data_IF_876829518950
#
_entry.id   IF_876829518950
#
_cell.length_a   1.000
_cell.length_b   1.000
_cell.length_c   1.000
_cell.angle_alpha   90.00
_cell.angle_beta   90.00
_cell.angle_gamma   90.00
#
_symmetry.space_group_name_H-M   'P 1'
#
loop_
_entity.id
_entity.type
_entity.pdbx_description
1 polymer ?
#
# COMPACT_ATOMS: atom_id res chain seq x y z
N UNK A 1 15.49 -16.84 28.95
CA UNK A 1 14.84 -15.90 27.54
C UNK A 1 13.97 -16.69 27.23
N UNK A 2 12.80 -16.21 26.82
CA UNK A 2 11.47 -17.00 26.15
C UNK A 2 11.78 -16.55 25.13
N UNK A 3 11.94 -17.53 23.57
CA UNK A 3 12.58 -17.24 22.55
C UNK A 3 11.62 -15.99 22.03
N UNK A 4 12.17 -15.31 21.12
CA UNK A 4 11.31 -14.21 20.52
C UNK A 4 9.68 -14.46 19.38
N UNK A 5 9.15 -15.00 19.72
CA UNK A 5 7.88 -15.94 19.02
C UNK A 5 7.03 -14.36 18.56
N UNK A 6 7.37 -13.34 19.03
CA UNK A 6 6.42 -12.32 18.69
C UNK A 6 7.13 -11.66 17.55
N UNK A 7 8.38 -11.62 17.12
CA UNK A 7 8.66 -10.98 15.94
C UNK A 7 8.74 -11.57 14.62
N UNK A 8 8.33 -10.50 13.88
CA UNK A 8 7.71 -10.86 12.62
C UNK A 8 8.77 -9.86 11.50
N UNK A 9 9.19 -10.02 10.14
CA UNK A 9 9.77 -9.31 9.34
C UNK A 9 8.39 -8.97 8.18
N UNK A 10 8.41 -7.74 8.26
CA UNK A 10 7.46 -6.77 7.55
C UNK A 10 8.47 -6.36 6.19
N UNK A 11 7.56 -6.59 5.16
CA UNK A 11 8.47 -6.71 3.57
C UNK A 11 7.08 -5.53 2.45
N UNK A 12 7.62 -4.47 2.46
CA UNK A 12 7.05 -3.34 1.32
C UNK A 12 8.00 -3.95 0.03
N UNK A 13 7.33 -4.33 -1.04
CA UNK A 13 7.95 -4.14 -2.82
C UNK A 13 7.16 -3.31 -3.36
N UNK A 14 8.16 -1.93 -3.00
CA UNK A 14 7.50 -1.07 -4.01
C UNK A 14 7.78 -1.19 -5.50
N UNK A 15 7.90 -0.05 -6.61
CA UNK A 15 8.21 -0.33 -8.04
C UNK A 15 10.03 0.22 -8.41
N UNK A 16 10.55 1.07 -7.38
CA UNK A 16 12.28 1.64 -7.04
C UNK A 16 12.30 0.83 -5.77
N UNK A 17 12.12 0.30 -4.61
CA UNK A 17 12.42 0.67 -3.46
C UNK A 17 11.83 -0.47 -2.78
N UNK A 18 13.09 -1.68 -2.38
CA UNK A 18 12.23 -2.70 -0.84
C UNK A 18 12.39 -2.05 0.22
N UNK A 19 11.41 -1.70 1.59
CA UNK A 19 11.51 -1.74 2.51
C UNK A 19 11.35 -2.68 3.52
N UNK A 20 11.53 -2.87 4.23
CA UNK A 20 11.58 -4.09 5.45
C UNK A 20 11.55 -3.10 6.85
N UNK A 21 11.61 -4.13 7.68
CA UNK A 21 11.65 -3.67 9.44
C UNK A 21 11.25 -5.03 9.88
N UNK A 22 11.87 -5.38 11.51
CA UNK A 22 11.32 -6.06 11.87
C UNK A 22 10.36 -5.61 12.95
N UNK A 23 9.01 -6.30 13.11
CA UNK A 23 7.86 -5.53 13.83
C UNK A 23 7.58 -6.83 15.26
N UNK A 24 7.79 -6.06 16.34
CA UNK A 24 7.11 -6.41 17.65
C UNK A 24 5.59 -6.98 17.39
N UNK A 25 5.38 -7.70 17.34
CA UNK A 25 3.42 -8.25 17.27
C UNK A 25 3.19 -8.18 18.74
N UNK A 26 3.96 -7.99 19.92
CA UNK A 26 3.24 -7.31 20.78
C UNK A 26 2.99 -6.01 21.46
N UNK A 27 4.31 -5.23 20.98
CA UNK A 27 3.66 -4.34 20.95
C UNK A 27 3.06 -3.56 19.53
N UNK A 28 2.93 -3.90 18.41
CA UNK A 28 2.60 -3.67 17.29
C UNK A 28 3.00 -2.75 17.23
N UNK A 29 4.60 -2.66 16.88
CA UNK A 29 5.65 -1.56 16.70
C UNK A 29 6.79 -1.90 15.88
N UNK A 30 7.52 -1.41 14.94
CA UNK A 30 8.40 -1.74 14.04
C UNK A 30 9.83 -1.38 15.19
N UNK A 31 10.75 -2.17 15.15
CA UNK A 31 11.73 -2.26 15.80
C UNK A 31 12.98 -1.23 15.37
N UNK A 32 13.16 0.21 15.13
CA UNK A 32 12.94 1.07 14.82
C UNK A 32 15.07 0.89 13.67
N UNK A 33 15.75 0.37 14.78
CA UNK A 33 17.29 -0.04 14.17
C UNK A 33 17.20 -0.91 13.25
N UNK A 34 16.15 -1.83 12.87
CA UNK A 34 15.92 -3.10 11.72
C UNK A 34 15.41 -2.43 10.47
N UNK A 35 14.95 -0.96 10.72
CA UNK A 35 14.23 -0.38 9.64
C UNK A 35 15.85 -0.40 8.07
N UNK A 36 15.09 -0.74 6.98
CA UNK A 36 15.99 -1.08 6.00
C UNK A 36 15.25 -0.59 4.60
N UNK A 37 15.73 0.28 3.92
CA UNK A 37 15.28 0.72 2.90
C UNK A 37 16.45 0.87 1.43
N UNK A 38 16.33 0.03 0.61
CA UNK A 38 17.25 0.11 -0.64
C UNK A 38 16.36 0.29 -1.96
N UNK A 39 17.26 0.86 -2.78
CA UNK A 39 16.95 0.31 -4.41
C UNK A 39 16.71 -0.49 -4.76
N UNK A 40 15.44 -0.67 -5.89
CA UNK A 40 15.30 -2.00 -6.41
C UNK A 40 14.90 -1.24 -8.03
N UNK A 41 15.90 -2.19 -8.73
CA UNK A 41 15.53 -2.12 -10.45
C UNK A 41 14.28 -3.25 -10.74
N UNK A 42 13.12 -2.65 -10.86
CA UNK A 42 11.85 -3.29 -11.29
C UNK A 42 11.99 -4.50 -12.31
N UNK A 43 12.61 -3.48 -13.23
CA UNK A 43 12.82 -3.84 -15.09
C UNK A 43 14.21 -4.57 -15.37
N UNK A 44 14.60 -5.36 -14.01
CA UNK A 44 15.96 -6.13 -14.16
C UNK A 44 15.29 -7.00 -14.36
N UNK A 45 16.13 -8.61 -14.69
CA UNK A 45 15.78 -9.65 -14.96
C UNK A 45 15.25 -10.84 -13.46
N UNK A 46 15.20 -11.92 -13.21
CA UNK A 46 14.89 -12.15 -12.10
C UNK A 46 16.02 -12.31 -11.18
N UNK A 47 17.33 -13.00 -11.44
CA UNK A 47 18.13 -13.37 -10.23
C UNK A 47 18.38 -11.93 -9.47
N UNK A 48 18.41 -11.27 -10.82
CA UNK A 48 18.96 -9.54 -9.42
C UNK A 48 17.90 -9.38 -8.99
N UNK A 49 16.50 -9.20 -9.10
CA UNK A 49 15.49 -8.74 -8.07
C UNK A 49 16.09 -9.67 -7.05
N UNK A 50 15.70 -11.08 -7.11
CA UNK A 50 15.26 -11.98 -6.28
C UNK A 50 17.24 -12.26 -5.10
N UNK A 51 17.85 -11.35 -5.81
CA UNK A 51 19.28 -11.86 -4.97
C UNK A 51 19.35 -10.08 -3.97
N UNK A 52 18.41 -8.83 -4.54
CA UNK A 52 18.21 -7.35 -3.77
C UNK A 52 17.50 -8.33 -2.56
N UNK A 53 16.76 -8.65 -3.12
CA UNK A 53 15.79 -8.86 -2.21
C UNK A 53 16.17 -9.95 -0.56
N UNK A 54 16.72 -11.26 -1.41
CA UNK A 54 17.46 -12.01 -0.14
C UNK A 54 18.31 -11.65 0.43
N UNK A 55 19.31 -10.81 0.08
CA UNK A 55 20.26 -10.07 0.42
C UNK A 55 19.69 -8.37 1.56
N UNK A 56 18.59 -8.20 1.38
CA UNK A 56 18.17 -7.04 2.07
C UNK A 56 17.15 -7.34 3.35
N UNK A 57 16.60 -9.04 3.26
CA UNK A 57 15.95 -9.69 4.12
C UNK A 57 17.25 -10.76 5.46
N UNK A 58 18.37 -11.00 4.62
CA UNK A 58 19.09 -11.13 5.41
C UNK A 58 19.69 -10.19 6.25
N UNK A 59 19.82 -9.42 6.03
CA UNK A 59 20.37 -8.12 6.34
C UNK A 59 20.06 -7.27 7.43
N UNK A 60 18.64 -7.52 7.10
CA UNK A 60 17.55 -7.21 8.34
C UNK A 60 17.64 -8.32 9.41
N UNK A 61 17.67 -9.44 9.76
CA UNK A 61 17.72 -10.71 10.36
C UNK A 61 19.02 -10.48 11.13
N UNK A 62 20.32 -10.22 10.52
CA UNK A 62 21.19 -10.04 11.30
C UNK A 62 21.32 -8.66 12.30
N UNK A 63 20.22 -7.77 12.48
CA UNK A 63 20.93 -6.71 13.24
C UNK A 63 19.75 -7.66 14.87
N UNK A 64 18.67 -8.47 14.48
CA UNK A 64 18.47 -9.39 15.53
C UNK A 64 18.60 -10.76 15.62
N UNK A 65 18.48 -11.29 17.01
CA UNK A 65 19.06 -13.00 17.15
C UNK A 65 16.97 -13.33 17.16
N UNK A 66 16.71 -13.58 15.86
CA UNK A 66 15.55 -14.20 15.37
C UNK A 66 15.57 -15.61 15.42
N UNK A 67 15.28 -16.38 16.10
CA UNK A 67 15.37 -18.15 16.16
C UNK A 67 14.25 -18.65 15.04
N UNK A 68 13.25 -18.12 14.92
CA UNK A 68 11.88 -18.41 13.79
C UNK A 68 12.07 -17.39 13.15
N UNK A 69 12.42 -17.61 12.07
CA UNK A 69 12.24 -16.03 10.54
C UNK A 69 10.99 -15.97 10.24
N UNK A 70 10.35 -15.48 10.40
CA UNK A 70 8.57 -15.18 10.06
C UNK A 70 8.68 -13.99 9.09
N UNK A 71 8.07 -14.15 7.85
CA UNK A 71 8.14 -13.28 7.10
C UNK A 71 6.85 -13.03 6.52
N UNK A 72 6.45 -11.59 6.28
CA UNK A 72 5.16 -11.00 5.44
C UNK A 72 5.42 -9.64 4.48
N UNK A 73 5.07 -10.35 3.34
CA UNK A 73 5.54 -9.39 1.82
C UNK A 73 4.26 -8.96 1.54
N UNK A 74 3.87 -7.36 1.66
CA UNK A 74 3.39 -6.90 0.65
C UNK A 74 3.80 -6.84 -0.68
N UNK A 75 3.05 -7.54 -2.01
CA UNK A 75 3.60 -7.21 -3.04
C UNK A 75 2.19 -6.65 -3.71
N UNK A 76 2.79 -5.94 -5.06
CA UNK A 76 1.76 -5.31 -6.22
C UNK A 76 1.07 -6.77 -6.86
N UNK A 77 -0.34 -6.65 -7.11
CA UNK A 77 -0.96 -7.52 -7.91
C UNK A 77 -0.26 -7.29 -9.56
N UNK A 78 -0.88 -8.04 -10.60
CA UNK A 78 -1.79 -9.45 -9.99
C UNK A 78 -0.72 -10.41 -9.46
N UNK A 79 -1.17 -11.10 -8.41
CA UNK A 79 -0.71 -12.50 -8.29
C UNK A 79 -1.68 -12.89 -7.24
N UNK A 80 -1.00 -14.83 -7.52
CA UNK A 80 -1.24 -15.45 -6.56
C UNK A 80 -1.09 -15.52 -5.42
N UNK A 81 -0.95 -15.05 -4.43
CA UNK A 81 -0.85 -14.69 -2.99
C UNK A 81 -0.16 -16.10 -2.13
N UNK A 82 -1.40 -16.55 -2.00
CA UNK A 82 -1.38 -18.30 -1.09
C UNK A 82 -0.22 -19.00 -1.94
N UNK A 83 -0.43 -19.10 -3.49
CA UNK A 83 0.69 -20.05 -3.84
C UNK A 83 2.10 -19.37 -4.33
N UNK A 84 2.43 -18.12 -3.85
CA UNK A 84 3.70 -17.46 -4.38
C UNK A 84 3.72 -17.37 -5.94
N UNK A 85 2.61 -17.01 -6.73
CA UNK A 85 2.91 -17.19 -8.00
C UNK A 85 2.42 -15.34 -8.71
N UNK A 86 3.62 -15.22 -9.55
CA UNK A 86 3.41 -13.51 -10.20
C UNK A 86 2.43 -13.78 -11.33
N UNK A 87 1.39 -12.94 -11.64
CA UNK A 87 0.73 -12.54 -13.02
C UNK A 87 1.11 -11.30 -13.34
N UNK A 88 1.84 -10.70 -12.83
CA UNK A 88 2.48 -9.30 -13.34
C UNK A 88 3.11 -9.45 -14.92
N UNK A 89 1.81 -8.94 -15.61
CA UNK A 89 2.79 -9.03 -17.17
C UNK A 89 2.32 -7.54 -17.70
N UNK A 90 3.14 -6.90 -18.83
CA UNK A 90 3.16 -5.71 -19.60
C UNK A 90 2.76 -4.48 -18.83
N UNK A 91 3.40 -4.26 -17.65
CA UNK A 91 3.11 -4.04 -16.61
C UNK A 91 4.35 -2.42 -16.85
N UNK A 92 5.87 -2.60 -17.19
CA UNK A 92 7.04 -2.15 -17.37
C UNK A 92 7.20 -2.56 -16.09
N UNK A 93 7.34 -3.09 -14.95
CA UNK A 93 7.67 -3.76 -13.39
C UNK A 93 7.54 -5.10 -13.42
N UNK A 94 8.56 -5.55 -12.76
CA UNK A 94 8.34 -7.01 -12.57
C UNK A 94 8.09 -8.23 -13.86
N UNK A 95 8.18 -7.53 -15.04
CA UNK A 95 7.91 -8.75 -16.01
C UNK A 95 8.50 -9.50 -15.65
N UNK A 96 9.59 -9.83 -15.44
CA UNK A 96 10.50 -10.85 -15.35
C UNK A 96 10.14 -11.81 -14.46
N UNK A 97 9.23 -11.38 -13.53
CA UNK A 97 8.88 -12.55 -12.23
C UNK A 97 6.87 -13.49 -13.21
N UNK A 98 6.64 -12.51 -14.13
CA UNK A 98 5.79 -13.70 -14.49
C UNK A 98 5.36 -14.78 -14.97
N UNK A 99 4.37 -15.96 -14.15
CA UNK A 99 5.04 -17.24 -14.12
C UNK A 99 5.86 -17.77 -13.18
N UNK A 100 6.88 -17.13 -12.58
CA UNK A 100 7.30 -17.43 -11.11
C UNK A 100 6.87 -18.00 -9.96
N UNK A 101 7.10 -18.78 -9.45
CA UNK A 101 6.95 -19.28 -8.09
C UNK A 101 7.63 -18.54 -7.29
N UNK A 102 7.19 -17.17 -7.01
CA UNK A 102 8.34 -16.44 -6.03
C UNK A 102 8.89 -17.22 -4.35
N UNK A 103 7.75 -17.53 -3.78
CA UNK A 103 7.79 -17.68 -2.59
C UNK A 103 9.09 -18.75 -2.75
N UNK A 104 9.14 -19.80 -3.56
CA UNK A 104 9.71 -21.06 -3.87
C UNK A 104 11.39 -20.67 -3.77
N UNK A 105 11.33 -19.66 -4.77
CA UNK A 105 12.34 -19.04 -5.32
C UNK A 105 13.28 -18.20 -4.09
N UNK A 106 12.56 -17.76 -3.30
CA UNK A 106 13.21 -16.81 -2.41
C UNK A 106 13.00 -17.49 -0.94
N UNK A 107 12.34 -19.13 -0.44
CA UNK A 107 12.94 -19.97 0.52
C UNK A 107 13.82 -20.28 -0.02
N UNK A 108 13.99 -20.78 -1.32
CA UNK A 108 15.00 -21.66 -1.34
C UNK A 108 16.57 -20.67 -1.44
N UNK A 109 16.70 -19.59 -1.45
CA UNK A 109 17.63 -18.25 -1.86
C UNK A 109 17.94 -17.90 0.01
N UNK A 110 16.91 -18.12 0.56
CA UNK A 110 17.00 -17.94 2.33
C UNK A 110 17.58 -19.22 3.09
N UNK A 111 16.81 -20.52 2.10
CA UNK A 111 17.49 -21.46 2.62
C UNK A 111 16.87 -21.68 4.16
N UNK A 112 15.21 -21.48 3.78
CA UNK A 112 14.13 -21.48 5.21
C UNK A 112 12.68 -22.23 4.25
N UNK A 113 11.94 -22.34 4.93
CA UNK A 113 10.90 -22.89 4.66
C UNK A 113 9.89 -22.37 3.50
N UNK A 114 9.20 -23.04 2.85
CA UNK A 114 8.02 -22.25 2.09
C UNK A 114 7.02 -21.40 2.88
N UNK A 115 6.59 -22.06 4.21
CA UNK A 115 5.79 -21.88 4.93
C UNK A 115 5.77 -20.71 5.90
N UNK A 116 7.41 -20.29 5.96
CA UNK A 116 8.01 -19.19 6.92
C UNK A 116 7.53 -17.81 5.83
N UNK A 117 7.29 -17.67 4.47
CA UNK A 117 6.75 -16.48 4.21
C UNK A 117 5.45 -16.73 3.43
N UNK A 118 4.61 -15.50 3.97
CA UNK A 118 3.33 -14.84 3.73
C UNK A 118 3.27 -13.81 2.46
N UNK A 119 2.62 -14.25 1.74
CA UNK A 119 2.37 -12.91 0.25
C UNK A 119 1.06 -12.50 0.47
N UNK A 120 1.00 -11.41 0.00
CA UNK A 120 -0.27 -9.92 0.49
C UNK A 120 -0.59 -9.64 -0.61
N UNK A 121 -1.56 -8.89 -1.17
CA UNK A 121 -1.43 -7.59 -1.60
C UNK A 121 -1.25 -6.32 -1.34
N UNK A 122 -0.53 -5.19 -1.53
CA UNK A 122 0.56 -4.10 -0.96
C UNK A 122 -1.12 -3.13 -0.64
N UNK A 123 -2.27 -3.05 -1.03
CA UNK A 123 -3.24 -2.19 -0.31
C UNK A 123 -4.23 -2.84 0.49
N UNK A 124 -4.07 -4.29 0.45
CA UNK A 124 -4.94 -4.96 1.82
C UNK A 124 -3.59 -4.67 2.79
N UNK A 125 -2.30 -4.75 2.40
CA UNK A 125 -1.25 -4.42 3.47
C UNK A 125 -1.02 -3.20 4.14
N UNK A 126 -1.74 -2.17 3.39
CA UNK A 126 -1.77 -1.13 4.14
C UNK A 126 -3.13 -0.44 4.80
N UNK A 127 -4.47 -1.49 4.64
CA UNK A 127 -5.45 -1.40 5.11
C UNK A 127 -5.17 -2.10 6.72
N UNK A 128 -4.38 -3.63 6.76
CA UNK A 128 -4.35 -4.76 7.72
C UNK A 128 -3.63 -4.13 8.76
N UNK A 129 -2.60 -2.66 8.09
CA UNK A 129 -1.48 -2.37 9.02
C UNK A 129 -2.15 -1.00 9.88
N UNK A 130 -3.01 -0.20 9.37
CA UNK A 130 -4.31 0.43 9.81
C UNK A 130 -5.20 -0.15 10.73
N UNK A 131 -5.55 -1.50 10.78
CA UNK A 131 -6.30 -2.37 11.46
C UNK A 131 -5.81 -2.77 12.93
N UNK A 132 -4.82 -2.93 12.52
CA UNK A 132 -3.28 -3.43 13.24
C UNK A 132 -2.77 -2.31 14.64
N UNK A 133 -2.21 -1.16 14.16
CA UNK A 133 -1.37 -0.35 14.65
C UNK A 133 -2.58 1.34 15.07
N UNK A 134 -3.02 2.21 13.55
CA UNK A 134 -3.30 3.00 13.00
C UNK A 134 -4.60 3.46 13.36
N UNK A 135 -5.57 4.02 12.16
CA UNK A 135 -6.26 4.80 12.35
C UNK A 135 -7.94 3.93 12.20
N UNK A 136 -7.55 2.37 11.72
CA UNK A 136 -8.66 2.00 11.59
C UNK A 136 -8.85 0.91 12.56
N UNK A 137 -7.93 0.80 13.76
CA UNK A 137 -7.75 0.11 15.11
C UNK A 137 -9.37 0.19 15.50
N UNK A 138 -9.68 -0.71 15.78
CA UNK A 138 -11.42 -1.05 16.54
C UNK A 138 -12.31 -1.00 15.52
N UNK A 139 -12.47 -0.92 14.33
CA UNK A 139 -13.35 -0.68 13.69
C UNK A 139 -13.44 -2.21 12.94
N UNK A 140 -14.51 -2.60 12.91
CA UNK A 140 -15.37 -3.94 12.27
C UNK A 140 -14.93 -3.79 10.26
N UNK A 141 -15.35 -2.63 10.18
CA UNK A 141 -15.55 -2.44 8.79
C UNK A 141 -15.14 -1.42 8.34
N UNK A 142 -13.97 -1.26 7.31
CA UNK A 142 -12.92 -0.19 6.64
C UNK A 142 -12.88 -0.11 5.29
N UNK A 143 -12.82 0.63 4.83
CA UNK A 143 -12.17 0.97 3.33
C UNK A 143 -10.63 2.09 3.90
N UNK A 144 -9.79 1.23 3.19
CA UNK A 144 -8.35 2.15 2.57
C UNK A 144 -8.38 2.47 1.24
N UNK A 145 -7.80 3.79 1.03
CA UNK A 145 -7.40 3.99 -0.48
C UNK A 145 -6.05 4.52 -0.49
N UNK A 146 -4.98 3.91 -1.37
CA UNK A 146 -3.35 4.54 -0.96
C UNK A 146 -3.41 5.25 -2.73
N UNK A 147 -3.26 6.59 -2.09
CA UNK A 147 -3.24 7.82 -3.41
C UNK A 147 -1.66 7.45 -3.77
N UNK A 148 -1.30 7.05 -4.94
CA UNK A 148 -0.16 7.25 -5.20
C UNK A 148 0.32 7.05 -6.78
N UNK A 149 1.67 6.37 -7.30
CA UNK A 149 1.70 6.28 -8.93
C UNK A 149 0.28 5.66 -9.43
N UNK A 150 -0.41 4.47 -8.84
CA UNK A 150 -1.75 4.16 -9.16
C UNK A 150 -2.81 4.59 -7.99
N UNK A 151 -4.02 3.46 -8.07
CA UNK A 151 -4.50 3.36 -6.90
C UNK A 151 -4.66 2.41 -6.73
N UNK A 152 -4.52 2.10 -5.12
CA UNK A 152 -4.90 0.89 -4.48
C UNK A 152 -6.22 1.09 -3.63
N UNK A 153 -6.93 0.22 -3.75
CA UNK A 153 -8.34 -0.46 -2.62
C UNK A 153 -7.98 -1.08 -1.75
N UNK A 154 -8.39 -1.16 -0.13
CA UNK A 154 -8.74 -2.28 -0.14
C UNK A 154 -9.96 -2.42 0.96
N UNK A 155 -10.50 -3.22 1.38
CA UNK A 155 -12.13 -3.31 2.60
C UNK A 155 -11.32 -4.30 3.56
N UNK A 156 -11.85 -3.85 4.36
CA UNK A 156 -11.69 -4.70 5.88
C UNK A 156 -13.16 -5.78 5.82
N UNK A 157 -13.22 -6.16 6.16
CA UNK A 157 -14.29 -7.15 7.20
C UNK A 157 -13.91 -8.66 7.76
N UNK A 158 -14.98 -8.77 8.88
CA UNK A 158 -14.57 -10.26 9.77
C UNK A 158 -13.23 -10.37 10.11
N UNK A 159 -12.17 -9.08 10.36
CA UNK A 159 -10.84 -8.32 10.55
C UNK A 159 -9.90 -8.46 9.94
N UNK A 160 -10.47 -8.81 8.65
CA UNK A 160 -9.33 -8.76 7.38
C UNK A 160 -9.53 -8.19 6.21
N UNK A 161 -8.22 -7.60 6.27
CA UNK A 161 -8.55 -6.44 5.02
C UNK A 161 -7.77 -7.53 3.60
N UNK A 162 -8.55 -7.18 2.43
CA UNK A 162 -8.39 -7.50 0.73
C UNK A 162 -8.04 -6.71 0.23
N UNK A 163 -7.61 -6.94 -0.83
CA UNK A 163 -8.14 -5.92 -2.11
C UNK A 163 -9.45 -6.36 -2.53
N UNK A 164 -9.51 -4.78 -2.92
CA UNK A 164 -11.21 -4.60 -3.69
C UNK A 164 -10.75 -4.11 -4.85
N UNK A 165 -9.78 -3.83 -5.52
CA UNK A 165 -9.49 -4.41 -6.82
C UNK A 165 -10.05 -3.39 -7.68
N UNK A 166 -10.50 -1.66 -6.97
CA UNK A 166 -11.32 -0.67 -7.53
C UNK A 166 -10.42 0.18 -8.76
N UNK A 167 -9.23 -0.28 -8.73
CA UNK A 167 -8.59 0.69 -9.50
C UNK A 167 -8.81 1.00 -10.89
N UNK A 168 -9.04 -0.41 -11.63
CA UNK A 168 -9.86 -0.91 -13.22
C UNK A 168 -11.36 -0.72 -13.20
N UNK A 169 -11.91 0.16 -11.61
CA UNK A 169 -13.32 -0.09 -12.49
C UNK A 169 -13.81 1.12 -12.89
N UNK A 170 -15.08 1.04 -13.63
CA UNK A 170 -15.44 2.15 -14.59
C UNK A 170 -15.74 3.30 -13.64
N UNK A 171 -14.65 4.12 -14.58
CA UNK A 171 -15.36 5.95 -13.19
C UNK A 171 -14.99 6.56 -13.95
N UNK A 172 -16.11 7.47 -14.66
CA UNK A 172 -16.80 8.60 -15.36
C UNK A 172 -16.64 7.88 -16.75
N UNK A 173 -15.24 8.43 -18.00
CA UNK A 173 -15.79 7.85 -18.94
C UNK A 173 -14.29 7.28 -18.94
N UNK A 174 -13.29 6.49 -17.56
CA UNK A 174 -12.46 5.72 -17.98
C UNK A 174 -12.27 5.07 -16.85
N UNK A 175 -11.00 4.60 -15.94
CA UNK A 175 -10.75 3.92 -15.30
C UNK A 175 -10.78 4.74 -13.88
N UNK A 176 -10.70 4.28 -12.72
CA UNK A 176 -10.94 4.98 -11.39
C UNK A 176 -9.32 5.73 -11.25
N UNK A 177 -8.60 4.69 -11.19
CA UNK A 177 -6.96 5.11 -11.48
C UNK A 177 -6.38 5.94 -12.71
N UNK A 178 -7.41 6.62 -13.83
CA UNK A 178 -6.90 7.07 -14.58
C UNK A 178 -7.79 8.55 -14.22
N UNK A 179 -8.33 8.87 -12.68
CA UNK A 179 -8.77 10.05 -12.12
C UNK A 179 -8.10 10.17 -10.59
N UNK A 180 -7.26 9.17 -10.62
CA UNK A 180 -6.83 8.88 -8.96
C UNK A 180 -5.36 8.31 -8.92
N UNK A 181 -4.67 8.87 -9.44
CA UNK A 181 -3.38 8.54 -9.21
C UNK A 181 -2.49 9.94 -9.70
N UNK A 182 -1.20 9.91 -9.51
CA UNK A 182 0.16 11.08 -9.66
C UNK A 182 0.20 11.06 -11.14
N UNK A 183 -0.52 10.09 -12.31
CA UNK A 183 -0.55 10.12 -13.48
C UNK A 183 -1.64 11.31 -14.01
N UNK A 184 -2.46 11.11 -13.32
CA UNK A 184 -3.68 12.38 -13.35
C UNK A 184 -3.49 13.63 -13.39
N UNK A 185 -2.50 13.91 -12.05
CA UNK A 185 -2.26 15.40 -11.87
C UNK A 185 -0.89 15.75 -13.21
N UNK A 186 0.01 14.83 -13.56
CA UNK A 186 0.69 15.57 -14.61
C UNK A 186 0.38 15.50 -15.52
N UNK A 187 -1.00 14.38 -16.13
CA UNK A 187 -1.47 14.96 -17.20
C UNK A 187 -2.67 16.21 -17.29
N UNK A 188 -3.18 16.24 -16.42
CA UNK A 188 -3.94 17.43 -15.99
C UNK A 188 -3.13 18.84 -15.83
N UNK A 189 -2.54 19.09 -15.30
CA UNK A 189 -1.64 20.27 -15.16
C UNK A 189 -1.10 20.48 -16.41
N UNK A 190 -0.52 19.67 -17.44
CA UNK A 190 -0.01 19.71 -18.86
C UNK A 190 -0.99 20.27 -19.08
N UNK A 191 -2.43 19.68 -19.71
CA UNK A 191 -3.44 19.87 -20.47
C UNK A 191 -3.96 21.58 -19.84
N UNK A 192 -3.72 21.94 -18.63
CA UNK A 192 -4.13 23.24 -18.35
C UNK A 192 -2.97 24.44 -18.36
N UNK A 193 -1.67 23.80 -18.55
CA UNK A 193 -0.62 24.75 -18.30
C UNK A 193 0.64 25.09 -20.12
N UNK A 194 0.13 23.85 -20.27
CA UNK A 194 1.33 23.03 -20.99
C UNK A 194 3.02 22.66 -20.46
N UNK A 195 2.87 22.85 -19.16
CA UNK A 195 4.33 22.48 -18.35
C UNK A 195 4.40 21.30 -17.91
N UNK A 196 5.49 20.69 -18.38
CA UNK A 196 5.20 19.04 -17.24
C UNK A 196 5.86 18.92 -16.17
N UNK A 197 4.96 17.98 -15.33
CA UNK A 197 5.07 18.35 -13.79
C UNK A 197 5.94 17.39 -13.33
N UNK A 198 6.90 17.43 -12.68
CA UNK A 198 7.35 16.34 -12.10
C UNK A 198 6.66 15.54 -11.20
N UNK A 199 5.91 15.78 -10.24
CA UNK A 199 5.39 15.17 -9.02
C UNK A 199 4.53 16.09 -8.89
N UNK A 200 3.56 15.17 -7.62
CA UNK A 200 2.54 15.82 -6.83
C UNK A 200 2.70 17.10 -5.93
N UNK A 201 4.09 17.18 -5.22
CA UNK A 201 4.94 17.75 -4.15
C UNK A 201 5.18 18.51 -4.98
N UNK A 202 5.61 18.88 -6.85
CA UNK A 202 5.93 20.14 -7.18
C UNK A 202 4.61 20.91 -7.52
N UNK A 203 3.80 20.35 -7.67
CA UNK A 203 2.50 21.04 -7.45
C UNK A 203 1.80 21.65 -6.73
N UNK A 204 2.18 20.92 -5.28
CA UNK A 204 2.15 21.54 -4.11
C UNK A 204 2.53 22.27 -3.66
N UNK A 205 4.26 22.78 -4.16
CA UNK A 205 5.17 23.66 -3.85
C UNK A 205 4.16 25.09 -4.49
N UNK A 206 3.94 24.88 -5.28
CA UNK A 206 3.58 26.19 -6.03
C UNK A 206 2.08 26.15 -6.05
N UNK A 207 1.40 25.59 -5.47
CA UNK A 207 -0.55 26.00 -5.38
C UNK A 207 -0.22 27.33 -5.24
N UNK A 208 0.04 27.89 -3.82
CA UNK A 208 -0.07 29.10 -3.22
C UNK A 208 -0.15 30.46 -4.25
N UNK A 209 0.25 29.69 -5.07
CA UNK A 209 0.43 31.21 -6.23
C UNK A 209 0.03 30.82 -7.73
N UNK A 210 -0.11 29.66 -8.01
CA UNK A 210 -0.38 29.21 -9.11
C UNK A 210 -2.04 28.96 -9.44
N UNK A 211 -3.06 29.64 -10.17
CA UNK A 211 -4.31 29.48 -10.14
C UNK A 211 -4.75 28.12 -10.71
N UNK A 212 -3.49 27.90 -11.70
CA UNK A 212 -3.79 26.34 -12.82
C UNK A 212 -3.95 25.20 -11.25
N UNK A 213 -2.38 24.91 -10.40
CA UNK A 213 -2.40 24.60 -9.82
C UNK A 213 -3.22 24.07 -8.11
N UNK A 214 -3.88 25.21 -8.32
CA UNK A 214 -5.53 25.16 -7.25
C UNK A 214 -6.48 24.93 -7.73
N UNK A 215 -7.14 24.70 -9.56
CA UNK A 215 -7.99 24.17 -10.34
C UNK A 215 -7.97 22.88 -10.43
N UNK A 216 -6.35 22.11 -10.53
CA UNK A 216 -6.11 20.62 -10.37
C UNK A 216 -6.48 20.23 -9.07
N UNK A 217 -5.91 20.87 -7.81
CA UNK A 217 -6.36 20.30 -7.08
C UNK A 217 -7.40 20.02 -6.29
N UNK A 218 -8.72 21.29 -7.04
CA UNK A 218 -10.15 21.36 -7.04
C UNK A 218 -10.53 20.16 -8.00
N UNK A 219 -10.56 19.96 -9.00
CA UNK A 219 -11.07 18.92 -9.78
C UNK A 219 -10.71 17.51 -8.82
N UNK A 220 -9.12 17.58 -8.64
CA UNK A 220 -8.71 16.29 -7.65
C UNK A 220 -10.00 15.92 -6.47
N UNK A 221 -10.23 17.20 -5.80
CA UNK A 221 -11.17 16.67 -4.55
C UNK A 221 -12.44 16.25 -5.08
N UNK A 222 -12.88 16.84 -6.56
CA UNK A 222 -14.25 16.68 -6.93
C UNK A 222 -13.99 14.79 -7.63
N UNK A 223 -13.21 14.69 -8.07
CA UNK A 223 -13.14 13.02 -8.45
C UNK A 223 -12.94 12.05 -7.18
N UNK A 224 -11.83 12.86 -5.97
CA UNK A 224 -11.73 11.53 -5.38
C UNK A 224 -12.99 11.70 -4.05
N UNK A 225 -13.77 12.86 -4.16
CA UNK A 225 -14.79 12.74 -3.47
C UNK A 225 -15.94 11.80 -4.19
N UNK A 226 -16.28 12.17 -5.13
CA UNK A 226 -17.09 11.06 -6.11
C UNK A 226 -16.49 9.57 -5.58
N UNK A 227 -15.74 9.27 -6.11
CA UNK A 227 -14.81 7.61 -5.82
C UNK A 227 -15.33 7.01 -4.19
N UNK A 228 -14.67 8.13 -3.39
CA UNK A 228 -14.91 7.61 -2.13
C UNK A 228 -16.50 7.40 -1.72
N UNK A 229 -17.34 8.47 -2.29
CA UNK A 229 -18.96 8.28 -2.05
C UNK A 229 -19.47 7.11 -2.53
N UNK A 230 -19.10 6.59 -3.35
CA UNK A 230 -19.65 5.18 -4.43
C UNK A 230 -18.82 4.24 -3.42
N UNK A 231 -17.61 4.13 -3.22
CA UNK A 231 -17.27 3.06 -2.53
C UNK A 231 -17.80 3.32 -0.96
N UNK A 232 -18.11 3.91 -0.20
CA UNK A 232 -18.61 3.94 0.99
C UNK A 232 -20.28 3.77 0.65
N UNK A 233 -20.78 3.78 0.04
CA UNK A 233 -22.16 3.42 -0.60
C UNK A 233 -22.68 1.91 -0.92
N UNK A 234 -21.31 1.42 -1.84
CA UNK A 234 -20.90 -0.22 -2.04
C UNK A 234 -20.53 -0.88 -0.73
N UNK A 235 -19.96 -0.41 0.02
CA UNK A 235 -19.43 -1.16 1.19
C UNK A 235 -19.63 -1.30 2.71
N UNK A 236 -20.34 0.11 2.87
CA UNK A 236 -21.18 0.71 4.00
C UNK A 236 -20.20 0.68 5.27
N UNK A 237 -18.78 1.42 5.24
CA UNK A 237 -17.56 1.00 6.21
C UNK A 237 -18.13 2.08 7.45
N UNK A 238 -17.51 1.76 8.59
CA UNK A 238 -17.26 2.55 9.93
C UNK A 238 -16.27 3.52 9.24
N UNK A 239 -15.10 3.79 8.75
CA UNK A 239 -14.14 4.48 8.85
C UNK A 239 -13.41 4.53 7.15
N UNK A 240 -13.23 5.23 6.85
CA UNK A 240 -12.07 5.37 5.73
C UNK A 240 -10.93 6.14 5.91
N UNK A 241 -9.85 5.36 5.73
CA UNK A 241 -8.04 5.72 6.02
C UNK A 241 -7.39 5.44 4.23
N UNK A 242 -7.16 7.17 4.46
CA UNK A 242 -6.20 7.43 2.88
C UNK A 242 -5.12 7.44 3.13
N UNK A 243 -3.85 6.97 2.47
CA UNK A 243 -2.30 6.79 2.30
C UNK A 243 -2.21 7.04 1.46
N UNK A 244 -0.63 6.52 0.90
CA UNK A 244 0.27 6.66 -0.11
C UNK A 244 0.65 8.27 -0.34
N UNK A 245 1.76 8.74 -1.52
CA UNK A 245 2.16 10.49 -1.17
C UNK A 245 1.08 11.11 -1.59
N UNK A 246 0.56 11.06 -2.32
CA UNK A 246 -0.54 12.13 -2.91
C UNK A 246 -0.96 12.88 -1.77
N UNK A 247 -1.41 11.92 -0.12
CA UNK A 247 -1.49 12.42 0.95
C UNK A 247 -1.12 13.51 1.35
N UNK A 248 0.54 13.52 1.50
CA UNK A 248 1.48 15.09 1.49
C UNK A 248 0.83 16.31 0.68
N UNK A 249 -0.12 16.24 0.19
CA UNK A 249 -0.49 17.29 -0.40
C UNK A 249 -2.21 17.77 0.64
N UNK A 250 -2.86 17.35 0.81
CA UNK A 250 -4.07 16.71 1.65
C UNK A 250 -5.01 17.94 1.96
N UNK A 251 -3.88 18.90 2.26
CA UNK A 251 -4.39 20.35 2.85
C UNK A 251 -5.03 21.02 1.41
N UNK A 252 -4.55 20.42 0.12
CA UNK A 252 -5.00 21.48 -0.86
C UNK A 252 -6.30 20.59 -1.26
N UNK A 253 -7.02 19.58 -1.19
CA UNK A 253 -7.94 18.81 -1.46
C UNK A 253 -9.06 18.43 -0.23
N UNK A 254 -8.40 18.24 0.93
CA UNK A 254 -9.10 17.18 1.65
C UNK A 254 -10.18 18.13 2.63
N UNK A 255 -10.14 19.40 3.04
CA UNK A 255 -11.15 20.59 3.36
C UNK A 255 -12.15 20.62 2.11
N UNK A 256 -12.17 20.25 1.12
CA UNK A 256 -13.07 20.33 -0.10
C UNK A 256 -13.96 19.21 0.17
N UNK A 257 -13.12 17.85 0.00
CA UNK A 257 -13.57 16.54 0.06
C UNK A 257 -14.70 16.33 1.19
N UNK A 258 -13.97 16.67 2.63
CA UNK A 258 -15.16 16.67 3.98
C UNK A 258 -16.05 17.18 3.85
N UNK A 259 -16.12 18.46 3.16
CA UNK A 259 -17.13 19.66 3.12
C UNK A 259 -18.48 18.30 2.24
N UNK A 260 -17.72 18.59 0.81
CA UNK A 260 -18.90 17.44 0.22
C UNK A 260 -19.35 16.50 0.32
N UNK A 261 -18.47 15.38 1.05
CA UNK A 261 -18.94 14.11 1.30
C UNK A 261 -20.07 14.28 2.49
N UNK A 262 -19.62 15.53 3.65
CA UNK A 262 -20.73 15.70 4.65
C UNK A 262 -22.12 16.45 3.92
N UNK A 263 -21.98 17.22 2.94
CA UNK A 263 -23.19 17.76 1.68
C UNK A 263 -23.70 16.58 1.23
N UNK A 264 -23.33 15.85 1.51
CA UNK A 264 -24.14 14.47 1.02
C UNK A 264 -24.42 13.48 1.58
N UNK A 265 -24.64 13.68 2.83
CA UNK A 265 -25.28 13.34 3.95
C UNK A 265 -24.40 12.11 4.93
N UNK A 266 -22.77 12.14 4.08
CA UNK A 266 -21.80 10.93 4.71
C UNK A 266 -21.28 11.83 5.61
N UNK A 267 -21.44 11.00 7.27
CA UNK A 267 -20.80 11.41 8.30
C UNK A 267 -19.15 10.52 8.52
N UNK A 268 -19.05 9.55 8.16
CA UNK A 268 -18.53 8.54 8.06
C UNK A 268 -16.65 9.27 8.41
N UNK A 269 -15.73 8.95 9.31
CA UNK A 269 -14.72 9.77 9.56
C UNK A 269 -13.80 9.11 8.51
N UNK A 270 -13.15 10.29 7.89
CA UNK A 270 -11.68 10.08 6.71
C UNK A 270 -10.74 10.44 7.35
N UNK A 271 -10.08 9.41 7.70
CA UNK A 271 -8.91 9.46 8.20
C UNK A 271 -7.57 9.35 7.16
N UNK A 272 -6.37 10.37 7.31
CA UNK A 272 -4.95 10.41 6.47
C UNK A 272 -4.33 9.19 7.59
N UNK A 273 -3.96 8.46 6.74
CA UNK A 273 -2.49 7.27 7.70
C UNK A 273 -1.61 7.91 8.36
N UNK A 274 -1.30 7.77 9.71
CA UNK A 274 -0.09 8.32 10.32
C UNK A 274 0.87 7.47 10.23
N UNK A 275 0.88 6.14 9.77
CA UNK A 275 1.65 4.99 9.62
C UNK A 275 2.54 5.35 8.52
N UNK A 276 2.05 6.01 7.58
CA UNK A 276 2.50 6.53 6.45
C UNK A 276 2.55 4.90 5.40
N UNK A 277 4.19 5.55 5.15
CA UNK A 277 4.68 4.09 4.42
C UNK A 277 5.11 2.73 5.49
N UNK A 278 5.19 2.91 6.37
CA UNK A 278 4.93 1.62 7.99
C UNK A 278 3.90 0.60 7.56
N UNK A 279 2.91 1.20 7.31
CA UNK A 279 1.42 0.65 7.36
C UNK A 279 1.23 -0.65 6.69
N UNK A 280 2.16 -0.91 5.20
CA UNK A 280 2.41 -1.60 5.07
C UNK A 280 3.17 -2.95 5.42
N UNK A 281 4.56 -2.63 6.10
CA UNK A 281 5.32 -3.64 6.68
C UNK A 281 4.29 -3.78 7.85
N UNK A 282 3.90 -3.40 8.68
CA UNK A 282 2.74 -3.48 9.70
C UNK A 282 2.23 -4.42 9.27
N UNK A 283 1.36 -4.64 8.63
CA UNK A 283 -0.08 -5.03 8.15
C UNK A 283 0.62 -6.18 7.35
N UNK A 284 1.58 -6.65 6.23
CA UNK A 284 2.60 -7.63 6.32
C UNK A 284 2.81 -8.27 7.28
N UNK A 285 3.58 -8.03 8.38
CA UNK A 285 3.74 -8.81 9.34
C UNK A 285 2.66 -9.05 10.49
N UNK A 286 1.12 -8.25 10.50
CA UNK A 286 0.23 -8.82 11.47
C UNK A 286 -0.61 -10.02 10.64
N UNK A 287 -0.50 -10.39 9.61
CA UNK A 287 -0.42 -11.88 9.50
C UNK A 287 -0.53 -12.91 9.83
N UNK A 288 0.66 -12.78 10.54
CA UNK A 288 1.15 -14.23 11.46
C UNK A 288 0.72 -13.96 12.91
N UNK A 289 -0.58 -13.31 13.17
CA UNK A 289 -0.69 -12.98 14.46
C UNK A 289 -1.92 -14.36 14.50
N UNK A 290 -1.60 -15.08 15.16
CA UNK A 290 -2.40 -16.54 15.44
C UNK A 290 -3.92 -16.77 15.32
N UNK A 291 -4.65 -15.49 14.74
CA UNK A 291 -6.33 -15.30 14.22
C UNK A 291 -5.91 -16.88 12.60
N UNK A 292 -6.15 -17.98 13.32
CA UNK A 292 -5.62 -18.88 11.85
C UNK A 292 -7.11 -18.80 10.64
N UNK A 293 -7.92 -17.73 10.96
CA UNK A 293 -9.43 -17.67 9.87
C UNK A 293 -9.17 -16.40 9.08
N UNK A 294 -7.84 -15.64 9.03
CA UNK A 294 -7.70 -14.37 8.65
C UNK A 294 -6.92 -14.47 7.10
N UNK A 295 -6.94 -15.67 6.25
CA UNK A 295 -6.34 -15.79 4.85
C UNK A 295 -6.63 -16.84 3.97
N UNK A 296 -8.01 -17.17 4.06
CA UNK A 296 -8.11 -18.44 2.96
C UNK A 296 -9.21 -17.77 2.28
N UNK A 297 -9.33 -16.70 1.63
CA UNK A 297 -10.24 -16.62 0.60
C UNK A 297 -9.61 -15.70 -0.52
#
# INVERSE_FOLDING_TARGET
MEASEGIVLGIDIGGSHITLALVNMDTQSIIEHSYYRTYLNSRAKLEPIIDIWANAINNVFAKEQVEYKRIGMAMPGPFDYEAGISYIKDNKKYDALYGQNIKNILAHRLKIDTSQIRMFNDAACFLQGEVFAGAAKNYSKAIGITLGTGLGTAILSNGVARDANLWSSDFKDAKAEDYISSRWFAKRYFELSGINLLDVRALSDIAAESPVARAVFKEFSENLTLFIKQFIEAEQPEVVVLGGNITKAAAWYMPAVSRTLKRYGIDIPVHISDLKENAALLGAASCWQNNSKILAV
#
